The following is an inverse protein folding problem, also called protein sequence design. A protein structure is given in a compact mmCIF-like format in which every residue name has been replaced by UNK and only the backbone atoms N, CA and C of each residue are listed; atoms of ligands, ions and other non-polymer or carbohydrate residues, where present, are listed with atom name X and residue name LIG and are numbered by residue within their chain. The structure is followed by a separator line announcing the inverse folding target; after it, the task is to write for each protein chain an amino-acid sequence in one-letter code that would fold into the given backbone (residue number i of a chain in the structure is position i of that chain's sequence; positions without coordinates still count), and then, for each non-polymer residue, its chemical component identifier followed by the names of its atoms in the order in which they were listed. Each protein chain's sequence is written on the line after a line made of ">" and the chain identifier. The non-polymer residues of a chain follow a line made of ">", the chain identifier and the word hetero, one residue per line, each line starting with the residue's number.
data_IF_135921395987
#
_entry.id   IF_135921395987
#
_cell.length_a   1.000
_cell.length_b   1.000
_cell.length_c   1.000
_cell.angle_alpha   90.00
_cell.angle_beta   90.00
_cell.angle_gamma   90.00
#
_symmetry.space_group_name_H-M   'P 1'
#
loop_
_entity.id
_entity.type
_entity.pdbx_description
1 polymer ?
#
# COMPACT_ATOMS: atom_id res chain seq x y z
N UNK A 1 -1.08 25.27 28.48
CA UNK A 1 -0.84 25.65 27.04
C UNK A 1 -0.27 24.32 26.75
N UNK A 2 -0.70 23.75 25.47
CA UNK A 2 -0.24 22.54 24.67
C UNK A 2 1.28 22.38 24.60
N UNK A 3 1.54 21.15 24.37
CA UNK A 3 1.32 20.05 23.25
C UNK A 3 2.12 18.69 24.19
N UNK A 4 1.28 17.99 23.85
CA UNK A 4 1.83 16.28 23.88
C UNK A 4 2.65 16.28 23.46
N UNK A 5 3.79 15.68 23.14
CA UNK A 5 4.75 14.89 22.23
C UNK A 5 4.63 13.44 21.91
N UNK A 6 3.71 13.22 21.07
CA UNK A 6 3.36 11.51 20.92
C UNK A 6 4.50 11.26 19.56
N UNK A 7 5.84 10.78 20.29
CA UNK A 7 6.18 9.71 19.33
C UNK A 7 5.86 8.54 19.36
N UNK A 8 5.33 8.00 18.06
CA UNK A 8 4.83 6.30 17.78
C UNK A 8 6.21 5.58 17.06
N UNK A 9 7.27 5.44 17.05
CA UNK A 9 8.08 4.56 16.61
C UNK A 9 7.31 3.22 16.90
N UNK A 10 6.89 1.92 16.12
CA UNK A 10 6.95 0.98 16.26
C UNK A 10 6.85 0.11 14.67
N UNK A 11 7.54 -0.64 14.51
CA UNK A 11 7.29 -1.67 13.14
C UNK A 11 6.64 -2.75 13.31
N UNK A 12 6.25 -3.71 12.17
CA UNK A 12 4.94 -4.40 11.38
C UNK A 12 3.79 -3.97 11.91
N UNK A 13 2.67 -3.64 10.87
CA UNK A 13 1.58 -3.91 10.22
C UNK A 13 1.36 -2.95 9.29
N UNK A 14 0.23 -3.86 8.48
CA UNK A 14 -0.41 -3.00 7.68
C UNK A 14 -1.54 -2.20 8.48
N UNK A 15 -1.68 -0.40 8.52
CA UNK A 15 -2.15 0.12 9.24
C UNK A 15 -3.07 0.96 8.23
N UNK A 16 -3.95 0.80 9.11
CA UNK A 16 -5.39 1.64 8.25
C UNK A 16 -5.62 2.87 9.04
N UNK A 17 -5.67 3.87 8.59
CA UNK A 17 -6.15 5.28 9.29
C UNK A 17 -6.86 6.53 8.65
N UNK A 18 -7.50 7.36 9.20
CA UNK A 18 -8.61 8.07 8.50
C UNK A 18 -8.07 8.82 8.09
N UNK A 19 -7.97 10.03 6.83
CA UNK A 19 -7.21 11.09 6.26
C UNK A 19 -8.12 12.22 7.26
N UNK A 20 -7.19 12.48 7.87
CA UNK A 20 -7.73 14.24 8.26
C UNK A 20 -7.80 15.43 7.65
N UNK A 21 -9.47 15.16 6.83
CA UNK A 21 -10.18 16.13 6.75
C UNK A 21 -11.85 16.28 7.16
N UNK A 22 -11.34 17.23 8.26
CA UNK A 22 -12.89 17.85 8.94
C UNK A 22 -14.43 16.77 9.13
N UNK A 23 -14.42 15.95 10.44
CA UNK A 23 -15.54 15.80 10.88
C UNK A 23 -16.86 17.08 10.32
N UNK A 24 -17.44 16.48 9.26
CA UNK A 24 -18.92 16.92 8.54
C UNK A 24 -19.11 15.11 8.21
N UNK A 25 -20.68 15.55 8.97
CA UNK A 25 -21.09 14.65 8.30
C UNK A 25 -21.44 14.73 6.76
N UNK A 26 -21.06 13.49 6.04
CA UNK A 26 -21.59 14.15 4.73
C UNK A 26 -21.75 12.68 3.86
N UNK A 27 -23.07 13.34 3.08
CA UNK A 27 -24.32 12.66 2.70
C UNK A 27 -23.61 11.45 1.28
N UNK A 28 -24.22 10.78 0.82
CA UNK A 28 -24.10 9.36 -0.34
C UNK A 28 -23.41 9.84 -2.00
N UNK A 29 -22.77 10.88 -1.81
CA UNK A 29 -22.44 10.89 -3.07
C UNK A 29 -20.65 11.22 -3.36
N UNK A 30 -19.93 10.51 -2.21
CA UNK A 30 -18.03 10.48 -2.17
C UNK A 30 -18.00 10.31 -3.79
N UNK A 31 -17.67 11.34 -4.82
CA UNK A 31 -17.25 10.97 -5.96
C UNK A 31 -15.02 10.40 -5.86
N UNK A 32 -14.49 10.77 -4.42
CA UNK A 32 -13.15 10.23 -4.22
C UNK A 32 -13.30 8.75 -4.17
N UNK A 33 -11.68 8.40 -4.12
CA UNK A 33 -11.32 6.98 -3.74
C UNK A 33 -11.26 6.75 -1.76
N UNK A 34 -12.27 5.35 -2.16
CA UNK A 34 -13.06 5.28 -0.24
C UNK A 34 -11.40 5.04 0.44
N UNK A 35 -10.45 4.32 -0.67
CA UNK A 35 -9.05 4.21 0.15
C UNK A 35 -7.82 4.48 -0.62
N UNK A 36 -7.00 4.75 -0.13
CA UNK A 36 -5.11 5.40 -0.42
C UNK A 36 -4.67 4.04 -0.02
N UNK A 37 -4.15 3.41 -1.03
CA UNK A 37 -2.93 2.78 -0.90
C UNK A 37 -1.40 3.13 -0.58
N UNK A 38 -0.96 3.43 0.44
CA UNK A 38 0.64 4.33 0.78
C UNK A 38 1.61 3.45 0.25
N UNK A 39 2.20 3.17 -0.54
CA UNK A 39 3.63 2.56 -1.03
C UNK A 39 4.93 2.99 -0.96
N UNK A 40 5.98 2.96 -1.01
CA UNK A 40 7.27 3.37 -0.79
C UNK A 40 8.71 2.48 -1.47
N UNK A 41 9.01 3.22 -1.98
CA UNK A 41 10.62 2.05 -2.62
C UNK A 41 11.15 3.21 -3.52
N UNK A 42 12.39 2.25 -4.26
CA UNK A 42 12.86 2.71 -5.37
C UNK A 42 13.63 1.95 -6.20
N UNK A 43 14.34 2.30 -7.61
CA UNK A 43 15.13 1.32 -8.19
C UNK A 43 16.22 0.97 -8.03
N UNK A 44 16.43 0.54 -6.91
CA UNK A 44 18.34 0.11 -6.43
C UNK A 44 18.58 -1.21 -6.47
N UNK A 45 17.63 -1.84 -6.61
CA UNK A 45 18.10 -3.57 -6.70
C UNK A 45 18.11 -4.27 -5.20
N UNK A 46 18.41 -3.66 -4.49
CA UNK A 46 19.08 -3.70 -3.15
C UNK A 46 17.99 -5.18 -2.40
N UNK A 47 17.25 -4.85 -3.12
CA UNK A 47 15.91 -6.01 -2.10
C UNK A 47 15.36 -6.94 -3.44
N UNK A 48 16.47 -7.23 -4.29
CA UNK A 48 16.34 -7.46 -5.75
C UNK A 48 14.76 -7.10 -6.49
N UNK A 49 14.38 -7.28 -7.29
CA UNK A 49 13.59 -6.19 -8.76
C UNK A 49 12.28 -6.37 -8.07
N UNK A 50 12.45 -4.70 -7.31
CA UNK A 50 11.25 -3.85 -6.48
C UNK A 50 10.33 -3.40 -7.69
N UNK A 51 10.82 -3.12 -8.90
CA UNK A 51 10.17 -2.86 -9.87
C UNK A 51 9.08 -3.77 -10.53
N UNK A 52 9.18 -5.10 -10.55
CA UNK A 52 8.80 -6.15 -10.91
C UNK A 52 7.48 -6.32 -9.79
N UNK A 53 8.34 -6.34 -8.73
CA UNK A 53 6.96 -6.71 -8.01
C UNK A 53 5.81 -5.86 -7.36
N UNK A 54 6.42 -4.16 -7.76
CA UNK A 54 5.99 -3.23 -7.69
C UNK A 54 4.80 -3.29 -8.80
N UNK A 55 5.42 -3.80 -10.04
CA UNK A 55 4.00 -3.63 -10.78
C UNK A 55 2.80 -4.74 -11.11
N UNK A 56 3.62 -5.85 -10.58
CA UNK A 56 2.49 -7.08 -9.65
C UNK A 56 1.24 -6.83 -9.42
N UNK A 57 1.82 -6.09 -8.01
CA UNK A 57 1.15 -5.26 -7.01
C UNK A 57 -0.11 -4.41 -7.55
N UNK A 58 0.54 -3.62 -8.68
CA UNK A 58 -0.42 -2.50 -9.00
C UNK A 58 -1.63 -3.06 -10.22
N UNK A 59 -1.03 -4.58 -10.59
CA UNK A 59 -1.67 -5.00 -12.17
C UNK A 59 -2.97 -5.60 -10.89
N UNK A 60 -2.44 -6.61 -9.98
CA UNK A 60 -3.59 -6.90 -9.12
C UNK A 60 -4.48 -6.35 -8.55
N UNK A 61 -3.69 -4.70 -8.26
CA UNK A 61 -5.06 -3.70 -7.38
C UNK A 61 -5.78 -3.35 -8.50
N UNK A 62 -5.75 -3.17 -9.48
CA UNK A 62 -6.58 -3.01 -11.07
C UNK A 62 -7.54 -4.17 -11.31
N UNK A 63 -6.83 -4.87 -11.30
CA UNK A 63 -7.60 -6.29 -11.56
C UNK A 63 -8.86 -6.22 -10.36
N UNK A 64 -8.46 -6.06 -9.37
CA UNK A 64 -9.79 -6.34 -7.80
C UNK A 64 -10.09 -4.95 -8.06
N UNK A 65 -9.42 -3.78 -7.89
CA UNK A 65 -10.99 -2.55 -8.01
C UNK A 65 -11.63 -2.58 -8.75
N UNK A 66 -11.40 -3.17 -10.62
CA UNK A 66 -12.09 -2.88 -11.40
C UNK A 66 -13.32 -4.63 -10.94
N UNK A 67 -13.23 -5.67 -11.21
CA UNK A 67 -14.01 -6.50 -10.19
C UNK A 67 -14.69 -6.14 -9.05
N UNK A 68 -14.30 -5.43 -8.06
CA UNK A 68 -15.60 -5.00 -7.33
C UNK A 68 -16.00 -3.71 -6.92
N UNK A 69 -15.53 -3.27 -8.04
CA UNK A 69 -16.44 -1.35 -8.16
C UNK A 69 -15.76 -0.82 -6.90
N UNK A 70 -14.56 -1.32 -6.80
CA UNK A 70 -14.08 -0.25 -5.32
C UNK A 70 -12.99 1.46 -6.14
N UNK A 71 -13.94 2.35 -6.07
CA UNK A 71 -12.67 3.23 -6.14
C UNK A 71 -11.50 3.75 -5.79
N UNK A 72 -10.08 3.47 -5.91
CA UNK A 72 -8.94 3.68 -5.10
C UNK A 72 -8.19 4.31 -5.46
N UNK A 73 -7.20 4.80 -4.96
CA UNK A 73 -5.75 5.25 -5.55
C UNK A 73 -4.58 4.16 -4.62
N UNK A 74 -3.61 4.33 -5.54
CA UNK A 74 -2.01 4.12 -4.88
C UNK A 74 -1.43 5.16 -5.02
N UNK A 75 -0.37 5.52 -3.87
CA UNK A 75 0.60 6.82 -3.72
C UNK A 75 1.49 5.68 -3.47
N UNK A 76 2.70 5.71 -4.53
CA UNK A 76 4.08 5.22 -4.52
C UNK A 76 4.89 6.23 -4.19
N UNK A 77 5.83 6.72 -2.95
CA UNK A 77 6.84 7.57 -3.02
C UNK A 77 7.92 7.09 -3.06
N UNK A 78 8.54 7.77 -4.31
CA UNK A 78 10.55 7.16 -4.23
C UNK A 78 11.08 7.66 -3.92
N UNK A 79 11.59 7.06 -2.85
CA UNK A 79 12.43 8.30 -1.72
C UNK A 79 13.81 8.43 -2.14
N UNK A 80 14.91 9.36 -2.21
CA UNK A 80 16.59 9.73 -2.34
C UNK A 80 16.63 8.43 -3.87
N UNK A 81 15.77 8.67 -4.80
CA UNK A 81 16.19 7.48 -5.67
C UNK A 81 17.92 7.91 -6.55
N UNK A 82 18.91 7.33 -7.04
CA UNK A 82 19.91 7.15 -7.69
C UNK A 82 19.76 8.22 -8.73
N UNK A 83 20.65 8.87 -9.46
CA UNK A 83 20.34 9.48 -10.40
C UNK A 83 21.18 8.67 -11.52
N UNK A 84 21.40 7.41 -11.60
CA UNK A 84 22.11 6.45 -12.48
C UNK A 84 21.00 5.58 -12.77
N UNK A 85 19.81 5.22 -12.19
CA UNK A 85 18.94 4.69 -12.22
C UNK A 85 17.37 5.40 -12.66
N UNK A 86 16.92 4.44 -13.95
CA UNK A 86 15.65 5.36 -14.39
C UNK A 86 14.32 5.47 -12.55
N UNK A 87 14.00 6.53 -12.92
CA UNK A 87 12.92 6.58 -12.04
C UNK A 87 11.28 5.45 -12.08
N UNK A 88 10.56 5.72 -10.86
CA UNK A 88 9.55 4.28 -10.56
C UNK A 88 9.06 5.09 -11.88
N UNK A 89 8.64 6.82 -11.82
CA UNK A 89 7.48 7.28 -12.79
C UNK A 89 7.90 6.60 -13.95
N UNK A 90 9.26 6.49 -14.50
CA UNK A 90 9.60 5.65 -15.90
C UNK A 90 9.10 4.73 -16.31
N UNK A 91 9.56 3.87 -14.97
CA UNK A 91 9.50 2.57 -15.48
C UNK A 91 8.02 1.81 -15.03
N UNK A 92 7.29 2.40 -14.23
CA UNK A 92 5.92 1.81 -14.08
C UNK A 92 5.06 1.82 -14.72
N UNK A 93 4.11 0.81 -15.07
CA UNK A 93 3.39 0.98 -16.21
C UNK A 93 1.94 1.00 -15.19
N UNK A 94 1.10 2.49 -15.73
CA UNK A 94 -0.22 2.98 -14.75
C UNK A 94 -1.30 2.25 -15.38
N UNK A 95 -2.41 1.72 -14.63
CA UNK A 95 -3.55 0.54 -15.13
C UNK A 95 -3.91 2.25 -16.46
N UNK A 96 -4.76 1.50 -17.00
CA UNK A 96 -5.44 2.74 -17.58
C UNK A 96 -6.79 3.15 -17.09
N UNK A 97 -7.37 3.96 -17.41
CA UNK A 97 -8.04 5.02 -16.24
C UNK A 97 -9.62 3.95 -15.92
N UNK A 98 -9.24 3.88 -15.04
CA UNK A 98 -10.65 2.76 -13.52
C UNK A 98 -10.63 3.30 -12.46
N UNK A 99 -11.08 2.46 -12.25
CA UNK A 99 -11.50 2.22 -10.77
C UNK A 99 -9.78 2.39 -9.84
N UNK A 100 -9.01 2.21 -10.08
CA UNK A 100 -7.48 2.73 -9.89
C UNK A 100 -6.79 3.65 -10.02
N UNK A 101 -6.33 4.77 -9.60
CA UNK A 101 -5.37 5.46 -9.80
C UNK A 101 -4.23 5.35 -9.43
N UNK A 102 -3.22 5.77 -9.98
CA UNK A 102 -1.58 5.53 -9.77
C UNK A 102 -1.06 6.89 -9.76
N UNK A 103 -0.32 7.17 -8.46
CA UNK A 103 0.47 8.61 -8.07
C UNK A 103 2.22 8.53 -7.56
N UNK A 104 2.65 9.18 -8.55
CA UNK A 104 4.05 8.42 -8.19
C UNK A 104 4.69 9.72 -7.25
N UNK A 105 5.10 9.74 -6.34
CA UNK A 105 5.63 11.39 -5.62
C UNK A 105 7.73 11.08 -5.36
N UNK A 106 7.96 11.27 -6.22
CA UNK A 106 9.50 11.55 -5.82
C UNK A 106 9.68 12.45 -4.79
N UNK A 107 10.55 11.89 -3.44
CA UNK A 107 11.47 12.80 -2.84
C UNK A 107 12.86 12.80 -3.02
N UNK A 108 13.12 14.04 -3.43
CA UNK A 108 14.59 13.89 -4.11
C UNK A 108 16.16 13.99 -2.58
N UNK A 109 17.20 13.99 -3.32
CA UNK A 109 18.06 13.49 -2.55
C UNK A 109 18.75 14.98 -1.79
N UNK A 110 17.85 16.37 -1.89
CA UNK A 110 18.10 17.61 -1.58
C UNK A 110 17.43 17.78 -0.25
N UNK A 111 15.90 16.76 -0.18
CA UNK A 111 15.43 17.14 1.02
C UNK A 111 15.97 15.62 1.84
N UNK A 112 16.51 14.66 1.38
CA UNK A 112 16.83 13.63 1.72
C UNK A 112 18.20 14.04 3.08
N UNK A 113 18.65 14.72 2.20
CA UNK A 113 20.30 15.44 2.73
C UNK A 113 20.23 16.51 3.77
N UNK A 114 18.71 17.11 3.80
CA UNK A 114 18.33 17.24 5.13
C UNK A 114 17.70 17.23 6.50
N UNK A 115 17.62 15.68 6.23
CA UNK A 115 16.92 15.10 7.16
C UNK A 115 17.25 13.24 7.65
N UNK A 116 18.87 13.73 6.91
CA UNK A 116 19.50 12.40 7.01
C UNK A 116 20.33 12.37 8.49
N UNK A 117 20.17 13.42 9.51
CA UNK A 117 20.72 13.87 10.56
C UNK A 117 22.31 12.84 10.86
N UNK A 118 23.08 12.51 10.07
CA UNK A 118 24.31 11.53 10.23
C UNK A 118 23.89 10.36 10.55
N UNK A 119 22.86 9.71 10.12
CA UNK A 119 22.08 8.30 10.43
C UNK A 119 23.01 7.41 9.32
N UNK A 120 23.48 7.88 8.68
CA UNK A 120 24.18 7.32 7.33
C UNK A 120 23.15 6.33 6.25
N UNK A 121 21.71 6.61 6.88
CA UNK A 121 20.38 5.59 6.65
C UNK A 121 20.45 6.36 4.92
N UNK A 122 20.44 5.82 3.94
CA UNK A 122 19.97 6.73 2.82
C UNK A 122 18.23 6.22 2.03
N UNK A 123 17.77 5.60 2.52
CA UNK A 123 16.21 5.59 2.58
C UNK A 123 15.58 5.55 3.70
N UNK A 124 14.73 6.37 3.81
CA UNK A 124 13.42 6.57 5.01
C UNK A 124 12.08 5.61 4.74
N UNK A 125 11.48 4.66 5.10
CA UNK A 125 10.40 4.17 4.88
C UNK A 125 9.49 4.64 5.50
N UNK A 126 9.51 4.54 6.69
CA UNK A 126 8.47 5.68 7.64
C UNK A 126 8.10 7.20 7.33
N UNK A 127 9.22 7.83 6.98
CA UNK A 127 8.68 8.88 6.28
C UNK A 127 8.52 9.40 4.51
N UNK A 128 8.97 8.37 4.29
CA UNK A 128 7.93 7.89 2.55
C UNK A 128 6.66 7.81 2.87
N UNK A 129 6.55 6.91 3.83
CA UNK A 129 4.83 6.72 3.78
C UNK A 129 4.14 7.82 4.62
N UNK A 130 4.96 8.39 5.52
CA UNK A 130 4.20 10.02 5.68
C UNK A 130 3.97 10.97 5.16
N UNK A 131 4.73 10.94 4.31
CA UNK A 131 5.05 11.84 2.52
C UNK A 131 3.67 11.00 1.29
N UNK A 132 3.70 9.90 1.66
CA UNK A 132 2.02 9.18 0.65
C UNK A 132 1.21 9.87 1.58
N UNK A 133 1.13 9.08 2.79
CA UNK A 133 -0.31 9.70 3.62
C UNK A 133 -1.13 10.79 3.66
N UNK A 134 -0.07 12.10 4.12
CA UNK A 134 -0.41 13.32 3.65
C UNK A 134 -0.70 14.00 2.22
N UNK A 135 -0.76 12.93 1.31
CA UNK A 135 -1.04 13.30 0.33
C UNK A 135 -2.22 12.22 -0.30
N UNK A 136 -2.86 11.85 0.44
CA UNK A 136 -3.88 10.68 0.63
C UNK A 136 -5.05 11.34 0.17
N UNK A 137 -5.91 11.09 -0.62
CA UNK A 137 -7.26 11.53 -1.08
C UNK A 137 -8.15 10.98 -0.81
N UNK A 138 -8.07 9.57 -0.38
CA UNK A 138 -8.96 8.72 0.09
C UNK A 138 -9.74 8.78 1.24
N UNK A 139 -10.73 8.22 1.60
CA UNK A 139 -11.49 7.99 3.31
C UNK A 139 -10.75 7.73 4.11
N UNK A 140 -10.23 6.26 4.06
CA UNK A 140 -9.09 5.94 4.29
C UNK A 140 -7.65 5.65 3.98
N UNK A 141 -6.88 5.40 4.83
CA UNK A 141 -5.24 4.91 4.28
C UNK A 141 -4.82 3.82 4.68
N UNK A 142 -4.12 2.96 4.02
CA UNK A 142 -3.44 2.07 3.98
C UNK A 142 -2.58 1.83 3.53
N UNK A 143 -1.90 1.54 4.70
CA UNK A 143 -0.07 1.73 4.73
C UNK A 143 -0.04 0.08 4.48
N UNK A 144 1.15 0.18 3.27
CA UNK A 144 1.83 -1.52 2.95
C UNK A 144 2.92 -0.73 2.00
N UNK A 145 3.45 -2.51 1.95
CA UNK A 145 4.78 -2.01 1.37
C UNK A 145 4.17 -2.55 -0.24
N UNK A 146 5.41 -1.98 -1.12
CA UNK A 146 5.13 -2.14 -2.31
C UNK A 146 5.13 -3.24 -3.45
N UNK A 147 5.40 -4.53 -2.56
CA UNK A 147 5.17 -5.37 -3.14
C UNK A 147 4.24 -6.72 -2.47
N UNK A 148 2.99 -5.66 -1.87
CA UNK A 148 2.14 -6.79 -1.45
C UNK A 148 0.69 -7.04 -2.13
N UNK A 149 0.82 -7.88 -2.06
CA UNK A 149 -0.67 -8.33 -2.79
C UNK A 149 -1.84 -8.41 -1.84
N UNK A 150 -3.03 -7.92 -2.30
CA UNK A 150 -4.10 -7.96 -1.28
C UNK A 150 -5.01 -9.22 -1.57
N UNK A 151 -5.69 -9.79 -0.95
CA UNK A 151 -6.35 -10.93 -1.27
C UNK A 151 -7.92 -10.60 -1.16
N UNK A 152 -9.02 -11.37 -2.18
CA UNK A 152 -10.24 -10.87 -2.73
C UNK A 152 -11.31 -11.00 -1.47
N UNK A 153 -11.23 -11.70 -0.41
CA UNK A 153 -11.63 -11.30 0.84
C UNK A 153 -11.26 -10.14 1.33
N UNK A 154 -10.38 -9.35 1.28
CA UNK A 154 -9.78 -7.95 1.85
C UNK A 154 -10.81 -6.92 1.16
N UNK A 155 -10.69 -7.13 -0.58
CA UNK A 155 -11.00 -6.30 -1.16
C UNK A 155 -12.53 -6.59 -1.08
N UNK A 156 -13.41 -7.33 -0.97
CA UNK A 156 -14.71 -7.72 -0.83
C UNK A 156 -15.27 -6.88 0.94
N UNK A 157 -14.33 -6.47 1.76
CA UNK A 157 -14.54 -6.05 2.73
C UNK A 157 -14.27 -4.53 2.95
N UNK A 158 -13.27 -4.28 1.85
CA UNK A 158 -13.01 -2.69 1.43
C UNK A 158 -14.52 -2.32 0.73
N UNK A 159 -14.76 -2.89 -0.27
CA UNK A 159 -15.91 -2.86 -1.54
C UNK A 159 -17.25 -2.36 -0.40
N UNK A 160 -17.59 -3.36 0.65
CA UNK A 160 -18.58 -3.75 1.48
C UNK A 160 -18.52 -1.94 2.00
N UNK A 161 -17.81 -0.94 2.32
CA UNK A 161 -17.83 0.35 2.78
C UNK A 161 -18.07 0.53 4.25
N UNK A 162 -17.62 -0.90 5.46
CA UNK A 162 -17.82 -0.84 6.41
C UNK A 162 -16.96 -0.49 7.30
N UNK A 163 -16.17 0.03 6.56
CA UNK A 163 -14.78 0.55 7.85
C UNK A 163 -15.06 2.20 8.80
N UNK A 164 -14.75 1.61 9.84
CA UNK A 164 -15.33 2.95 10.58
C UNK A 164 -13.82 4.00 11.22
N UNK A 165 -14.39 4.72 11.40
CA UNK A 165 -13.58 5.82 11.34
C UNK A 165 -12.67 6.39 12.64
N UNK A 166 -12.45 5.72 13.62
CA UNK A 166 -12.50 5.47 15.21
C UNK A 166 -11.85 4.26 15.40
N UNK A 167 -11.38 3.23 14.17
CA UNK A 167 -10.57 1.81 14.39
C UNK A 167 -9.65 2.09 13.29
N UNK A 168 -8.78 1.11 14.31
CA UNK A 168 -7.57 0.81 13.22
C UNK A 168 -7.60 -0.77 12.51
N UNK A 169 -7.43 -0.91 11.66
CA UNK A 169 -7.67 -2.14 10.84
C UNK A 169 -6.06 -2.59 10.54
N UNK A 170 -5.85 -4.04 11.25
CA UNK A 170 -4.48 -4.81 10.55
C UNK A 170 -5.03 -6.02 10.19
N UNK A 171 -3.94 -6.43 9.39
CA UNK A 171 -4.39 -7.94 8.90
C UNK A 171 -2.87 -8.60 8.57
N UNK A 172 -2.88 -9.98 9.00
CA UNK A 172 -1.35 -10.88 9.13
C UNK A 172 -1.06 -11.01 7.34
N UNK A 173 0.34 -10.89 7.31
CA UNK A 173 0.85 -10.82 5.68
C UNK A 173 1.22 -12.00 5.74
N UNK A 174 0.93 -12.88 4.87
CA UNK A 174 1.95 -14.43 4.44
C UNK A 174 3.15 -14.36 3.56
N UNK A 175 3.82 -14.50 3.73
CA UNK A 175 4.57 -14.50 2.19
C UNK A 175 5.09 -15.99 1.47
N UNK A 176 5.03 -14.76 0.28
CA UNK A 176 4.81 -15.79 -0.82
C UNK A 176 5.74 -16.81 -1.49
N UNK A 177 6.23 -17.71 -1.38
CA UNK A 177 7.18 -18.27 -2.29
C UNK A 177 7.18 -18.42 -3.51
N UNK A 178 7.64 -17.47 -4.72
CA UNK A 178 7.84 -17.08 -5.81
C UNK A 178 8.04 -15.89 -6.22
N UNK A 179 8.85 -16.12 -7.76
CA UNK A 179 9.17 -14.70 -8.36
C UNK A 179 7.84 -14.78 -9.54
N UNK A 180 7.03 -13.79 -9.50
CA UNK A 180 6.56 -13.68 -10.77
C UNK A 180 6.44 -12.68 -11.65
N UNK A 181 6.90 -12.72 -12.78
CA UNK A 181 7.26 -12.06 -14.44
C UNK A 181 5.96 -10.93 -14.25
N UNK A 182 6.15 -10.06 -13.96
CA UNK A 182 5.45 -8.65 -14.35
C UNK A 182 4.87 -8.69 -16.00
N UNK A 183 5.88 -8.80 -16.92
CA UNK A 183 5.50 -9.08 -18.04
C UNK A 183 4.30 -10.58 -18.61
N UNK A 184 4.45 -12.02 -17.82
CA UNK A 184 3.62 -13.10 -17.60
C UNK A 184 1.92 -12.13 -18.22
N UNK A 185 1.20 -13.17 -18.84
CA UNK A 185 -0.42 -12.89 -18.63
C UNK A 185 -1.13 -12.85 -17.32
N UNK A 186 -1.58 -11.57 -16.86
CA UNK A 186 -2.39 -11.41 -15.66
C UNK A 186 -2.68 -12.53 -15.18
N UNK A 187 -3.75 -13.17 -16.13
CA UNK A 187 -4.55 -14.42 -16.15
C UNK A 187 -3.45 -15.51 -15.23
N UNK A 188 -2.56 -15.66 -16.09
CA UNK A 188 -1.58 -16.56 -15.10
C UNK A 188 -0.77 -16.38 -13.97
N UNK A 189 -0.21 -14.91 -13.71
CA UNK A 189 -0.09 -14.89 -12.75
C UNK A 189 -1.16 -14.81 -11.55
N UNK A 190 -2.56 -14.18 -11.56
CA UNK A 190 -3.72 -14.47 -10.79
C UNK A 190 -3.80 -15.85 -10.31
N UNK A 191 -4.02 -17.05 -11.26
CA UNK A 191 -4.03 -18.41 -11.25
C UNK A 191 -2.68 -18.43 -10.00
N UNK A 192 -1.56 -18.40 -10.30
CA UNK A 192 -0.63 -18.82 -9.54
C UNK A 192 -0.29 -18.73 -7.94
N UNK A 193 -0.96 -17.19 -7.76
CA UNK A 193 -1.50 -16.53 -6.46
C UNK A 193 -2.64 -17.48 -6.16
N UNK A 194 -3.60 -18.08 -6.56
CA UNK A 194 -4.52 -18.24 -6.22
C UNK A 194 -4.17 -19.99 -5.45
N UNK A 195 -3.61 -20.93 -6.39
CA UNK A 195 -2.53 -22.38 -5.98
C UNK A 195 -1.74 -21.88 -4.68
N UNK A 196 -1.09 -21.09 -4.54
CA UNK A 196 0.09 -20.53 -3.35
C UNK A 196 -0.87 -20.25 -2.36
N UNK A 197 -2.13 -19.73 -2.31
CA UNK A 197 -2.80 -19.21 -1.20
C UNK A 197 -3.40 -20.43 -0.77
N UNK A 198 -3.92 -21.37 -1.75
CA UNK A 198 -4.41 -22.87 -1.19
C UNK A 198 -3.64 -23.74 -0.56
N UNK A 199 -2.18 -23.52 -1.10
CA UNK A 199 -1.45 -24.32 -0.75
C UNK A 199 -1.26 -24.27 0.98
N UNK A 200 -1.23 -22.93 1.33
CA UNK A 200 -0.87 -21.78 2.53
C UNK A 200 -1.36 -22.40 3.62
N UNK A 201 -2.59 -23.00 3.56
CA UNK A 201 -3.57 -23.30 4.39
C UNK A 201 -3.93 -21.95 5.07
N UNK A 202 -5.03 -21.71 5.46
CA UNK A 202 -5.41 -20.50 6.05
C UNK A 202 -4.77 -21.02 8.12
N UNK A 203 -4.13 -19.53 8.50
CA UNK A 203 -3.90 -19.51 9.70
C UNK A 203 -5.22 -19.92 10.12
N UNK A 204 -5.54 -20.35 11.57
CA UNK A 204 -7.05 -20.35 11.97
C UNK A 204 -7.61 -18.88 12.41
N UNK A 205 -8.33 -18.21 12.04
CA UNK A 205 -8.68 -16.64 12.18
C UNK A 205 -9.48 -17.40 13.71
N UNK A 206 -9.19 -16.40 14.26
CA UNK A 206 -9.66 -16.68 15.87
C UNK A 206 -11.08 -15.65 16.09
N UNK A 207 -12.11 -16.20 16.51
CA UNK A 207 -13.75 -14.65 16.78
C UNK A 207 -12.65 -13.96 17.45
N UNK A 208 -13.69 -12.19 17.15
CA UNK A 208 -13.21 -11.21 17.97
C UNK A 208 -13.22 -11.28 19.51
N UNK A 209 -11.75 -10.97 19.72
CA UNK A 209 -11.67 -10.99 20.92
C UNK A 209 -11.02 -11.72 22.38
N UNK A 210 -10.92 -12.87 20.98
CA UNK A 210 -9.88 -14.49 21.45
C UNK A 210 -8.04 -14.71 21.30
N UNK A 211 -7.78 -15.02 22.41
CA UNK A 211 -6.48 -14.68 22.15
C UNK A 211 -5.49 -16.21 21.53
N UNK A 212 -6.49 -17.23 21.64
CA UNK A 212 -6.12 -18.07 21.21
C UNK A 212 -7.00 -19.17 20.20
N UNK A 213 -6.44 -19.06 18.76
CA UNK A 213 -7.20 -20.34 18.18
C UNK A 213 -6.92 -21.57 18.06
N UNK A 214 -8.50 -21.79 18.14
CA UNK A 214 -8.43 -23.57 18.04
C UNK A 214 -7.46 -24.47 17.14
#
# INVERSE_FOLDING_TARGET
>A
MFLNRTTVLFAFSLVLCCSISMCNDVDESDSGPYISAIMCGRNDFRRGDFVGRLQNSLDFLSFQSKESGLTMEVIVVEWNPFLDTPSLATLVRKPPESHLSVRIITVDKAFHDQHVLGSGQDFFEFMAKNVGARRARGKFILITNGDVILNDALFEMLASRRLQQDAFYRIVRTDLPGMMDPLSPLAMRLSAVSELVEMLKPERTCARGEKECP
#
